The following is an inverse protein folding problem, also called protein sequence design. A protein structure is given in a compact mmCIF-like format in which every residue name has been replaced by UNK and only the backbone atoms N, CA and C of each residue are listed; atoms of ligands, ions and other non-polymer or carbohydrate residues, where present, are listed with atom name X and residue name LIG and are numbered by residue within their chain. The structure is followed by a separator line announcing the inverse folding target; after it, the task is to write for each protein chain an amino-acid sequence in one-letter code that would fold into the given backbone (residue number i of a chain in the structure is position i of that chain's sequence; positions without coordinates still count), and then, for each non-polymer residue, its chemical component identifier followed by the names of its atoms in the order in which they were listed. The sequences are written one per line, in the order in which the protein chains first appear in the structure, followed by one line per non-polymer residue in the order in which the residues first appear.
data_IF_527575673547
#
_entry.id   IF_527575673547
#
_cell.length_a   1.000
_cell.length_b   1.000
_cell.length_c   1.000
_cell.angle_alpha   90.00
_cell.angle_beta   90.00
_cell.angle_gamma   90.00
#
_symmetry.space_group_name_H-M   'P 1'
#
loop_
_entity.id
_entity.type
_entity.pdbx_description
1 polymer ?
#
# COMPACT_ATOMS: atom_id res chain seq x y z
N UNK A 1 -6.87 -9.04 4.94
CA UNK A 1 -6.05 -7.68 4.39
C UNK A 1 -6.85 -7.08 3.28
N UNK A 2 -6.92 -5.63 2.73
CA UNK A 2 -7.34 -5.15 1.79
C UNK A 2 -6.31 -4.19 1.31
N UNK A 3 -5.56 -4.30 0.38
CA UNK A 3 -4.45 -3.93 -0.23
C UNK A 3 -4.72 -2.58 -1.37
N UNK A 4 -4.19 -1.71 -1.04
CA UNK A 4 -5.43 -0.40 -1.32
C UNK A 4 -4.06 0.83 -1.89
N UNK A 5 -3.87 1.16 -3.19
CA UNK A 5 -3.05 2.54 -3.27
C UNK A 5 -3.32 4.05 -2.53
N UNK A 6 -2.55 4.76 -1.76
CA UNK A 6 -2.39 5.69 -1.20
C UNK A 6 -2.96 7.17 -1.57
N UNK A 7 -3.15 7.06 -3.09
CA UNK A 7 -3.29 8.35 -3.86
C UNK A 7 -4.57 8.63 -4.18
N UNK A 8 -5.49 7.19 -3.86
CA UNK A 8 -6.74 7.27 -4.65
C UNK A 8 -7.87 7.49 -3.56
N UNK A 9 -9.06 7.80 -3.74
CA UNK A 9 -10.07 7.67 -2.33
C UNK A 9 -10.64 6.11 -2.31
N UNK A 10 -10.39 6.28 -1.04
CA UNK A 10 -10.37 5.01 -0.15
C UNK A 10 -11.98 4.24 0.12
N UNK A 11 -12.88 5.37 -0.33
CA UNK A 11 -14.08 4.84 0.29
C UNK A 11 -14.82 3.56 0.01
N UNK A 12 -14.61 2.85 -1.02
CA UNK A 12 -14.78 1.55 -1.48
C UNK A 12 -14.09 0.53 -0.52
N UNK A 13 -12.93 0.95 -0.75
CA UNK A 13 -11.89 -0.03 0.32
C UNK A 13 -12.33 -0.05 1.78
N UNK A 14 -12.82 0.96 2.41
CA UNK A 14 -13.27 1.28 3.57
C UNK A 14 -14.40 0.83 3.93
N UNK A 15 -15.34 0.46 3.05
CA UNK A 15 -16.95 -0.33 3.27
C UNK A 15 -16.54 -1.59 3.19
N UNK A 16 -15.97 -2.07 2.23
CA UNK A 16 -15.44 -3.29 2.15
C UNK A 16 -14.72 -4.13 3.62
N UNK A 17 -13.74 -3.40 3.78
CA UNK A 17 -13.21 -3.85 5.02
C UNK A 17 -13.39 -3.59 6.02
N UNK A 18 -14.66 -2.98 6.02
CA UNK A 18 -15.66 -2.83 7.44
C UNK A 18 -16.95 -3.78 7.18
N UNK A 19 -17.16 -4.28 6.24
CA UNK A 19 -18.28 -5.07 6.13
C UNK A 19 -17.73 -6.76 6.00
N UNK A 20 -16.43 -6.94 5.98
CA UNK A 20 -15.77 -8.24 6.11
C UNK A 20 -14.94 -8.19 7.48
N UNK A 21 -14.37 -7.09 8.13
CA UNK A 21 -13.50 -6.88 9.41
C UNK A 21 -12.03 -7.06 8.84
N UNK A 22 -12.00 -7.03 7.62
CA UNK A 22 -10.50 -6.61 7.08
C UNK A 22 -9.61 -5.44 7.37
N UNK A 23 -8.62 -6.06 8.00
CA UNK A 23 -7.63 -4.41 7.64
C UNK A 23 -7.13 -3.67 6.05
N UNK A 24 -6.86 -2.31 5.59
CA UNK A 24 -6.55 -2.03 4.90
C UNK A 24 -4.91 -1.62 4.86
N UNK A 25 -3.98 -2.20 3.97
CA UNK A 25 -2.69 -2.06 4.09
C UNK A 25 -2.22 -1.15 2.59
N UNK A 26 -1.41 -0.28 2.32
CA UNK A 26 -1.29 0.43 1.40
C UNK A 26 -0.30 -0.18 0.40
N UNK A 27 -0.19 -0.46 -1.05
CA UNK A 27 0.30 -0.35 -1.74
C UNK A 27 0.50 -0.29 -2.80
N UNK A 28 1.86 0.79 -3.34
CA UNK A 28 2.11 1.78 -4.01
C UNK A 28 2.04 0.96 -5.61
N UNK A 29 1.46 1.74 -6.65
CA UNK A 29 1.42 1.17 -8.18
C UNK A 29 2.67 1.41 -8.95
N UNK A 30 3.17 2.53 -8.61
CA UNK A 30 4.44 2.76 -9.52
C UNK A 30 4.24 3.65 -10.42
N UNK A 31 2.73 4.41 -10.87
CA UNK A 31 2.41 5.12 -11.87
C UNK A 31 2.81 6.32 -11.69
N UNK A 32 3.34 7.01 -10.21
CA UNK A 32 3.89 8.36 -10.05
C UNK A 32 4.53 8.06 -8.66
N UNK A 33 5.02 9.41 -8.34
CA UNK A 33 5.70 9.88 -6.94
C UNK A 33 5.14 10.72 -6.97
N UNK A 34 4.31 11.11 -5.42
CA UNK A 34 3.94 12.35 -4.81
C UNK A 34 5.53 13.35 -4.88
N UNK A 35 4.52 14.70 -4.43
CA UNK A 35 5.92 15.65 -4.33
C UNK A 35 6.81 15.17 -3.22
N UNK A 36 6.38 14.89 -1.96
CA UNK A 36 7.08 14.53 -0.60
C UNK A 36 7.89 13.17 -1.07
N UNK A 37 7.90 12.12 -2.09
CA UNK A 37 8.54 11.16 -2.31
C UNK A 37 9.62 11.44 -3.51
N UNK A 38 9.34 12.64 -4.04
CA UNK A 38 10.66 12.90 -4.69
C UNK A 38 11.28 13.88 -3.91
N UNK A 39 10.85 14.31 -3.17
CA UNK A 39 11.72 15.02 -2.17
C UNK A 39 12.76 14.25 -1.35
N UNK A 40 11.88 13.08 -0.88
CA UNK A 40 12.73 12.23 -0.24
C UNK A 40 13.67 10.98 -0.94
N UNK A 41 13.90 11.96 -2.27
CA UNK A 41 14.61 10.98 -3.29
C UNK A 41 14.21 9.25 -3.30
N UNK A 42 12.59 8.81 -3.24
CA UNK A 42 12.20 7.64 -3.26
C UNK A 42 12.70 7.16 -4.99
N UNK A 43 12.99 6.14 -5.20
CA UNK A 43 13.38 5.23 -6.61
C UNK A 43 12.06 4.13 -6.43
N UNK A 44 12.34 3.50 -7.23
CA UNK A 44 11.81 2.30 -7.79
C UNK A 44 12.11 1.30 -6.29
N UNK A 45 13.03 0.73 -6.20
CA UNK A 45 13.33 0.01 -5.53
C UNK A 45 13.14 0.02 -3.67
N UNK A 46 13.57 1.69 -3.21
CA UNK A 46 13.15 2.16 -1.93
C UNK A 46 11.32 2.00 -1.65
N UNK A 47 10.82 2.01 -2.78
CA UNK A 47 9.18 2.20 -3.32
C UNK A 47 8.98 0.22 -3.48
N UNK A 48 9.15 -0.40 -3.77
CA UNK A 48 8.80 -1.82 -3.97
C UNK A 48 9.50 -2.28 -2.60
N UNK A 49 10.57 -2.10 -2.01
CA UNK A 49 10.64 -2.46 -0.85
C UNK A 49 9.95 -2.09 0.56
N UNK A 50 9.64 -0.55 0.30
CA UNK A 50 7.62 -0.90 1.22
C UNK A 50 6.55 -1.85 0.69
N UNK A 51 6.54 -2.20 -0.39
CA UNK A 51 5.40 -3.11 -1.18
C UNK A 51 5.68 -3.87 -0.62
N UNK A 52 6.80 -4.76 -0.59
CA UNK A 52 7.38 -5.88 -0.29
C UNK A 52 6.78 -6.21 1.11
N UNK A 53 6.89 -4.98 2.33
CA UNK A 53 6.83 -5.63 3.63
C UNK A 53 5.37 -5.13 3.86
N UNK A 54 4.44 -4.73 2.69
CA UNK A 54 3.37 -4.45 3.12
C UNK A 54 2.73 -6.14 2.67
N UNK A 55 3.40 -6.50 1.41
CA UNK A 55 3.42 -7.96 0.75
C UNK A 55 2.78 -9.05 1.95
N UNK A 56 4.38 -9.26 2.67
CA UNK A 56 4.73 -10.07 3.69
C UNK A 56 3.46 -9.95 4.86
N UNK A 57 2.97 -8.93 5.19
CA UNK A 57 1.97 -8.81 6.39
C UNK A 57 0.68 -9.13 5.57
N UNK A 58 0.52 -8.91 4.70
CA UNK A 58 -0.67 -9.31 4.05
C UNK A 58 -1.13 -10.79 3.63
N UNK A 59 0.20 -11.49 3.22
CA UNK A 59 0.38 -12.92 2.89
C UNK A 59 0.57 -13.80 3.55
N UNK A 60 0.98 -13.53 5.05
CA UNK A 60 1.48 -14.36 6.39
C UNK A 60 2.42 -14.65 6.18
N UNK A 61 3.86 -14.60 5.30
CA UNK A 61 4.98 -14.67 5.08
C UNK A 61 5.67 -14.83 6.41
N UNK A 62 5.39 -15.16 7.50
CA UNK A 62 6.00 -15.61 8.45
C UNK A 62 7.52 -16.49 8.13
N UNK A 63 8.38 -16.38 8.01
CA UNK A 63 9.69 -16.81 7.78
C UNK A 63 10.93 -15.70 8.54
#
# INVERSE_FOLDING_TARGET
YILAEPATSKRLSETVAAEVGAEILPLHPLESLTPDQMAAGDDFMSIMLVNLNTLKIALECAS
#
